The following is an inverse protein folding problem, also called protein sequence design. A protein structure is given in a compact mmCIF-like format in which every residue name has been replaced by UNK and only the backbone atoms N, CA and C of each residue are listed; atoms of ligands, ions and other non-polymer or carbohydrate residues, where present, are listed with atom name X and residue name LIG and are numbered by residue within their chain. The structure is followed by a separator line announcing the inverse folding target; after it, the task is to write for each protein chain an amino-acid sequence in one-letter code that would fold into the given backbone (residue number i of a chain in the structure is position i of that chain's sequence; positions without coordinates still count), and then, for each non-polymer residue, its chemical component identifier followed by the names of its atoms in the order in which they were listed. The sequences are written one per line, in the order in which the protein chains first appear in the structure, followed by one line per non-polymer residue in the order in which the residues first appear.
data_IF_905805693486
#
_entry.id   IF_905805693486
#
_cell.length_a   1.000
_cell.length_b   1.000
_cell.length_c   1.000
_cell.angle_alpha   90.00
_cell.angle_beta   90.00
_cell.angle_gamma   90.00
#
_symmetry.space_group_name_H-M   'P 1'
#
loop_
_entity.id
_entity.type
_entity.pdbx_description
1 polymer ?
#
# COMPACT_ATOMS: atom_id res chain seq x y z
N UNK A 1 -1.59 -7.54 -15.34
CA UNK A 1 0.20 -7.31 -15.14
C UNK A 1 -0.02 -7.50 -13.69
N UNK A 2 0.74 -7.91 -13.04
CA UNK A 2 1.05 -7.45 -11.12
C UNK A 2 0.95 -6.21 -10.80
N UNK A 3 0.39 -5.53 -9.67
CA UNK A 3 -0.11 -4.50 -9.70
C UNK A 3 -0.17 -4.17 -8.41
N UNK A 4 0.67 -2.91 -7.61
CA UNK A 4 -0.09 -2.82 -6.29
C UNK A 4 -1.16 -2.48 -5.45
N UNK A 5 -1.74 -2.72 -4.52
CA UNK A 5 -2.82 -2.45 -4.16
C UNK A 5 -3.03 -2.29 -2.65
N UNK A 6 -3.65 -1.44 -1.93
CA UNK A 6 -4.30 -1.69 -1.02
C UNK A 6 -5.56 -2.52 -0.48
N UNK A 7 -5.06 -2.95 1.00
CA UNK A 7 -5.78 -4.24 1.18
C UNK A 7 -7.26 -3.59 1.60
N UNK A 8 -7.81 -5.18 2.21
CA UNK A 8 -9.30 -4.56 2.49
C UNK A 8 -9.26 -3.70 3.98
N UNK A 9 -10.55 -3.10 4.14
CA UNK A 9 -10.83 -2.16 5.14
C UNK A 9 -11.83 -2.87 6.38
N UNK A 10 -11.91 -2.75 7.72
CA UNK A 10 -12.79 -2.74 8.87
C UNK A 10 -14.03 -3.02 8.21
N UNK A 11 -15.09 -3.49 8.18
CA UNK A 11 -16.37 -3.11 8.28
C UNK A 11 -16.45 -3.41 6.58
N UNK A 12 -15.69 -3.65 5.42
CA UNK A 12 -15.79 -3.23 4.19
C UNK A 12 -16.21 -1.58 3.83
N UNK A 13 -16.02 -0.88 4.96
CA UNK A 13 -16.30 0.76 4.57
C UNK A 13 -14.96 1.77 4.56
N UNK A 14 -15.07 2.51 3.49
CA UNK A 14 -14.01 3.81 3.25
C UNK A 14 -13.80 4.23 4.87
N UNK A 15 -12.60 4.43 4.68
CA UNK A 15 -12.37 5.60 5.98
C UNK A 15 -11.57 6.60 5.49
N UNK A 16 -11.76 7.43 6.85
CA UNK A 16 -11.35 9.01 6.29
C UNK A 16 -9.58 9.00 6.69
N UNK A 17 -8.86 9.59 5.59
CA UNK A 17 -7.61 9.93 5.86
C UNK A 17 -7.42 11.17 6.17
N UNK A 18 -6.91 12.46 7.15
CA UNK A 18 -6.59 12.99 7.06
C UNK A 18 -5.55 13.76 7.25
N UNK A 19 -5.23 14.81 6.03
CA UNK A 19 -4.16 15.68 6.37
C UNK A 19 -3.34 15.70 7.51
N UNK A 20 -2.10 15.24 7.47
CA UNK A 20 -1.02 15.50 8.67
C UNK A 20 -0.97 14.58 9.70
N UNK A 21 -2.49 13.38 9.54
CA UNK A 21 -2.52 12.36 10.45
C UNK A 21 -1.35 10.91 9.90
N UNK A 22 -0.77 10.39 10.85
CA UNK A 22 0.00 9.87 10.70
C UNK A 22 -0.16 8.31 10.77
N UNK A 23 0.00 7.38 9.63
CA UNK A 23 -0.45 6.53 9.06
C UNK A 23 0.55 4.88 9.29
N UNK A 24 -0.05 3.54 9.49
CA UNK A 24 1.58 2.51 9.54
C UNK A 24 0.68 1.73 8.19
N UNK A 25 1.66 1.50 7.27
CA UNK A 25 1.25 0.51 6.35
C UNK A 25 1.78 -0.86 6.16
N UNK A 26 1.19 -1.39 6.80
CA UNK A 26 2.02 -3.48 6.90
C UNK A 26 1.75 -3.55 5.35
N UNK A 27 2.90 -4.68 5.06
CA UNK A 27 3.10 -5.65 4.31
C UNK A 27 2.13 -7.31 4.87
N UNK A 28 1.50 -7.54 5.59
CA UNK A 28 0.80 -8.29 5.93
C UNK A 28 -0.62 -7.65 5.37
N UNK A 29 -0.77 -8.50 4.14
CA UNK A 29 -2.01 -8.67 3.19
C UNK A 29 -3.73 -8.92 4.01
N UNK A 30 -3.01 -9.72 4.93
CA UNK A 30 -4.27 -10.23 6.19
C UNK A 30 -4.98 -9.05 6.98
N UNK A 31 -4.43 -7.86 7.11
CA UNK A 31 -4.86 -6.79 7.94
C UNK A 31 -5.92 -6.26 7.21
N UNK A 32 -6.83 -5.95 8.24
CA UNK A 32 -8.41 -5.08 7.92
C UNK A 32 -7.87 -3.83 8.51
N UNK A 33 -7.51 -2.86 7.55
CA UNK A 33 -7.18 -1.25 7.75
C UNK A 33 -8.61 -0.87 8.26
N UNK A 34 -7.38 0.04 9.36
CA UNK A 34 -8.43 1.40 9.66
C UNK A 34 -7.57 2.57 9.90
N UNK A 35 -8.47 3.79 10.25
CA UNK A 35 -7.70 5.09 10.04
C UNK A 35 -6.07 5.45 10.45
N UNK A 36 -5.68 4.16 11.41
CA UNK A 36 -4.24 3.86 12.19
C UNK A 36 -3.38 3.01 11.42
N UNK A 37 -3.91 1.99 10.62
CA UNK A 37 -3.02 1.55 10.20
C UNK A 37 -3.88 0.52 8.28
N UNK A 38 -3.06 0.79 7.82
CA UNK A 38 -3.69 0.04 6.19
C UNK A 38 -2.79 -1.00 5.54
N UNK A 39 -2.80 -2.29 4.94
CA UNK A 39 -1.98 -3.00 4.21
C UNK A 39 -2.13 -2.72 2.87
N UNK A 40 -0.69 -3.01 2.35
CA UNK A 40 -0.01 -3.38 0.69
C UNK A 40 0.08 -4.34 0.27
N UNK A 41 -0.30 -5.01 -1.03
CA UNK A 41 0.32 -5.87 -1.47
C UNK A 41 1.92 -6.65 -1.77
N UNK A 42 2.68 -4.94 -1.48
CA UNK A 42 4.11 -5.10 -2.13
C UNK A 42 4.63 -5.92 -0.86
N UNK A 43 4.76 -6.72 -1.06
CA UNK A 43 5.84 -7.29 0.14
C UNK A 43 7.49 -6.81 0.36
N UNK A 44 8.01 -6.33 -0.69
CA UNK A 44 9.15 -5.44 -0.16
C UNK A 44 8.91 -3.97 -0.03
N UNK A 45 8.09 -3.58 -0.06
CA UNK A 45 7.36 -2.09 0.79
C UNK A 45 8.59 -1.32 1.58
N UNK A 46 8.74 -2.29 2.54
CA UNK A 46 9.54 -1.38 3.25
C UNK A 46 11.10 -1.31 3.41
N UNK A 47 11.42 -2.11 2.21
CA UNK A 47 12.53 -2.41 1.72
C UNK A 47 13.08 -1.16 1.01
N UNK A 48 12.07 -1.03 -0.05
CA UNK A 48 12.34 0.04 -1.25
C UNK A 48 11.76 1.30 -1.40
N UNK A 49 11.26 1.49 0.02
CA UNK A 49 10.66 2.76 -0.30
C UNK A 49 11.82 3.25 1.35
N UNK A 50 11.69 4.59 1.72
CA UNK A 50 12.99 5.03 2.49
C UNK A 50 12.15 6.75 2.66
N UNK A 51 12.67 7.23 4.08
CA UNK A 51 11.86 8.72 4.47
C UNK A 51 11.95 9.12 3.30
N UNK A 52 11.14 10.15 3.37
CA UNK A 52 10.83 10.93 2.12
C UNK A 52 10.31 10.45 0.91
N UNK A 53 10.03 9.57 0.64
CA UNK A 53 9.35 8.37 -0.74
C UNK A 53 7.66 9.21 -0.51
N UNK A 54 7.50 8.89 -1.56
CA UNK A 54 6.40 9.50 -1.81
C UNK A 54 5.42 7.71 -2.06
N UNK A 55 4.13 7.69 -1.69
CA UNK A 55 3.54 6.49 -1.77
C UNK A 55 1.91 7.58 -2.37
N UNK A 56 1.41 6.90 -3.82
CA UNK A 56 0.41 7.46 -4.40
C UNK A 56 -0.79 6.40 -4.33
N UNK A 57 -1.52 6.77 -3.81
CA UNK A 57 -3.17 5.71 -4.04
C UNK A 57 -4.37 6.37 -4.69
N UNK A 58 -5.42 5.48 -5.01
CA UNK A 58 -6.33 5.94 -6.03
C UNK A 58 -5.62 7.06 -7.22
N UNK A 59 -4.71 6.19 -8.04
CA UNK A 59 -4.22 6.94 -9.42
C UNK A 59 -3.75 8.48 -8.99
N UNK A 60 -3.40 8.82 -7.46
CA UNK A 60 -2.44 10.10 -7.19
C UNK A 60 -3.62 10.47 -6.57
N UNK A 61 -4.85 10.60 -5.84
CA UNK A 61 -5.72 11.70 -5.37
C UNK A 61 -5.21 11.07 -3.64
N UNK A 62 -4.77 10.02 -3.74
CA UNK A 62 -4.32 10.09 -2.40
C UNK A 62 -2.97 9.78 -2.72
N UNK A 63 -2.32 10.46 -1.51
CA UNK A 63 -0.54 10.54 -1.04
C UNK A 63 -0.31 10.54 0.05
N UNK A 64 1.16 9.90 0.05
CA UNK A 64 1.33 9.68 1.75
C UNK A 64 2.63 9.89 1.49
N UNK A 65 3.08 10.69 2.78
CA UNK A 65 4.75 10.62 2.67
C UNK A 65 5.54 9.90 3.57
N UNK A 66 6.28 9.28 3.34
CA UNK A 66 7.13 7.60 3.95
C UNK A 66 7.93 8.72 5.47
N UNK A 67 7.47 8.37 6.58
CA UNK A 67 8.65 8.93 7.71
C UNK A 67 9.59 8.03 8.15
N UNK A 68 9.20 6.55 8.20
CA UNK A 68 10.44 5.84 8.90
C UNK A 68 9.88 4.06 8.01
N UNK A 69 10.50 3.36 8.18
CA UNK A 69 10.40 2.09 7.60
C UNK A 69 10.89 1.38 8.54
N UNK A 70 10.35 0.06 9.18
CA UNK A 70 10.46 -1.08 9.74
C UNK A 70 11.05 -2.74 9.13
N UNK A 71 12.02 -2.95 8.42
CA UNK A 71 12.83 -3.91 7.74
C UNK A 71 11.95 -5.15 8.09
N UNK A 72 12.19 -5.42 9.60
CA UNK A 72 12.02 -6.21 10.25
C UNK A 72 10.54 -6.71 10.25
N UNK A 73 9.86 -6.01 10.79
CA UNK A 73 8.33 -5.77 11.00
C UNK A 73 7.56 -5.75 9.88
N UNK A 74 7.82 -5.54 8.33
CA UNK A 74 7.46 -5.12 7.25
C UNK A 74 6.34 -4.17 7.17
N UNK A 75 6.91 -3.06 8.09
CA UNK A 75 5.93 -1.67 8.60
C UNK A 75 6.23 -0.38 8.16
N UNK A 76 5.59 0.27 7.51
CA UNK A 76 5.73 1.95 7.07
C UNK A 76 5.21 3.18 7.31
N UNK A 77 5.94 3.82 8.66
CA UNK A 77 5.25 4.98 8.84
C UNK A 77 5.33 6.17 7.98
N UNK A 78 3.90 6.47 7.62
CA UNK A 78 3.66 7.50 6.27
C UNK A 78 2.86 8.85 7.13
N UNK A 79 2.79 10.18 6.49
CA UNK A 79 1.92 11.04 6.92
C UNK A 79 0.97 11.23 5.48
N UNK A 80 -0.19 11.35 6.67
CA UNK A 80 -1.09 11.64 5.26
C UNK A 80 -1.00 13.33 4.55
N UNK A 81 -0.94 13.46 3.19
CA UNK A 81 -0.79 14.85 2.43
C UNK A 81 -2.09 15.07 1.99
N UNK A 82 -3.13 14.35 2.16
CA UNK A 82 -5.02 15.27 1.58
C UNK A 82 -5.59 14.47 2.75
N UNK A 83 -6.61 15.30 2.97
CA UNK A 83 -8.02 14.73 3.38
C UNK A 83 -8.63 14.23 2.78
N UNK A 84 -9.00 12.99 2.62
CA UNK A 84 -9.73 12.32 1.51
C UNK A 84 -10.39 10.72 2.01
N UNK A 85 -11.19 10.15 1.32
CA UNK A 85 -11.71 9.02 1.66
C UNK A 85 -10.92 7.85 1.00
N UNK A 86 -10.46 6.68 1.81
CA UNK A 86 -9.91 5.95 0.90
C UNK A 86 -10.54 4.48 0.67
N UNK A 87 -11.00 4.17 -0.18
CA UNK A 87 -11.53 2.60 -0.26
C UNK A 87 -10.76 1.49 -0.58
N UNK A 88 -11.71 0.04 -0.44
CA UNK A 88 -10.28 -0.72 -0.47
C UNK A 88 -9.96 -1.44 -1.83
N UNK A 89 -8.72 -2.00 -2.02
CA UNK A 89 -8.33 -2.38 -3.18
C UNK A 89 -7.92 -1.15 -4.43
N UNK A 90 -7.86 -0.11 -3.44
CA UNK A 90 -7.10 1.07 -4.56
C UNK A 90 -5.90 0.75 -5.16
N UNK A 91 -5.69 0.78 -6.41
CA UNK A 91 -4.21 1.24 -6.97
C UNK A 91 -3.16 2.07 -6.33
N UNK A 92 -1.75 1.26 -6.79
CA UNK A 92 -0.47 2.27 -5.60
C UNK A 92 0.54 2.38 -6.80
N UNK A 93 0.63 3.30 -6.75
CA UNK A 93 2.20 3.76 -7.42
C UNK A 93 3.15 4.24 -6.32
N UNK A 94 4.28 4.09 -6.83
CA UNK A 94 5.77 4.07 -6.44
C UNK A 94 6.78 4.89 -7.01
N UNK A 95 6.73 6.43 -7.02
CA UNK A 95 7.69 7.14 -7.95
C UNK A 95 8.81 7.01 -7.56
N UNK A 96 9.82 6.65 -8.42
CA UNK A 96 11.43 7.00 -8.41
C UNK A 96 11.80 5.27 -7.47
N UNK A 97 11.14 3.93 -7.12
CA UNK A 97 10.95 3.25 -6.62
C UNK A 97 11.04 1.76 -7.97
N UNK A 98 12.28 1.17 -7.67
CA UNK A 98 12.10 -0.05 -8.56
C UNK A 98 10.92 -0.89 -8.12
N UNK A 99 10.05 -1.01 -8.99
CA UNK A 99 9.18 -2.13 -8.13
C UNK A 99 9.48 -3.69 -8.91
N UNK A 100 9.92 -4.52 -8.52
CA UNK A 100 10.20 -5.63 -8.74
C UNK A 100 8.45 -6.68 -8.25
N UNK A 101 8.28 -6.49 -8.88
CA UNK A 101 6.81 -7.49 -9.22
C UNK A 101 6.70 -8.76 -9.98
N UNK A 102 6.93 -9.99 -9.48
CA UNK A 102 6.89 -11.42 -10.17
C UNK A 102 5.62 -10.86 -11.50
N UNK A 103 6.15 -11.56 -12.65
CA UNK A 103 5.61 -11.34 -13.83
C UNK A 103 4.41 -12.86 -13.71
N UNK A 104 4.39 -13.55 -13.21
CA UNK A 104 3.54 -14.59 -13.31
C UNK A 104 3.22 -14.47 -12.10
N UNK A 105 1.69 -14.60 -11.81
CA UNK A 105 0.73 -15.01 -10.42
C UNK A 105 0.46 -16.79 -10.66
N UNK A 106 0.94 -17.25 -9.60
CA UNK A 106 0.42 -18.73 -9.25
C UNK A 106 -1.19 -18.78 -10.29
N UNK A 107 -2.19 -17.94 -10.41
CA UNK A 107 -3.33 -17.92 -11.09
C UNK A 107 -3.10 -18.07 -12.79
N UNK A 108 -1.70 -17.32 -13.15
CA UNK A 108 -1.81 -17.36 -14.77
C UNK A 108 -0.83 -18.83 -15.30
N UNK A 109 -0.36 -19.69 -13.82
CA UNK A 109 0.02 -21.01 -14.21
C UNK A 109 -0.69 -21.97 -14.45
N UNK A 110 -2.18 -22.09 -13.86
CA UNK A 110 -3.02 -22.76 -14.01
C UNK A 110 -3.48 -22.28 -15.88
N UNK A 111 -3.72 -21.53 -16.04
CA UNK A 111 -4.20 -20.84 -17.12
C UNK A 111 -3.11 -21.47 -18.58
N UNK A 112 -2.14 -21.69 -18.23
CA UNK A 112 -1.05 -21.73 -19.46
C UNK A 112 -0.81 -23.56 -19.99
N UNK A 113 -1.72 -24.59 -18.53
CA UNK A 113 -1.69 -25.85 -19.08
C UNK A 113 -3.14 -26.42 -19.68
N UNK A 114 -3.37 -25.85 -20.30
CA UNK A 114 -4.54 -26.24 -20.84
C UNK A 114 -4.49 -26.17 -22.70
#
# INVERSE_FOLDING_TARGET
GPEIRTGFLKDAKPIQLKQGHEITISTDYNIKGDENTICMSYKKLAEDVKPGSVILCADGTISFTVLSCDKAAGLVRCRCENSVMLGERKNVNLPGVVVDLPTLTEKDKEDIME
#
